data_IF_885996607407
#
_entry.id   IF_885996607407
#
_cell.length_a   1.000
_cell.length_b   1.000
_cell.length_c   1.000
_cell.angle_alpha   90.00
_cell.angle_beta   90.00
_cell.angle_gamma   90.00
#
_symmetry.space_group_name_H-M   'P 1'
#
loop_
_entity.id
_entity.type
_entity.pdbx_description
1 polymer ?
#
# COMPACT_ATOMS: atom_id res chain seq x y z
N UNK A 1 54.11 14.10 -11.32
CA UNK A 1 53.41 13.95 -10.08
C UNK A 1 51.72 14.62 -9.89
N UNK A 2 50.76 13.92 -10.82
CA UNK A 2 49.04 14.37 -10.94
C UNK A 2 48.94 14.53 -9.53
N UNK A 3 48.31 15.58 -8.85
CA UNK A 3 47.42 15.36 -7.42
C UNK A 3 46.24 14.73 -7.64
N UNK A 4 45.70 14.14 -6.77
CA UNK A 4 44.89 13.44 -6.61
C UNK A 4 43.48 14.83 -6.52
N UNK A 5 42.65 14.68 -7.79
CA UNK A 5 41.52 15.50 -7.67
C UNK A 5 40.65 15.58 -6.60
N UNK A 6 40.45 15.80 -5.44
CA UNK A 6 39.79 15.65 -4.54
C UNK A 6 38.51 15.92 -4.63
N UNK A 7 37.88 14.51 -4.60
CA UNK A 7 36.28 14.16 -4.83
C UNK A 7 35.76 15.15 -4.37
N UNK A 8 34.66 16.23 -4.51
CA UNK A 8 33.92 17.40 -4.47
C UNK A 8 32.98 16.75 -3.68
N UNK A 9 32.89 16.70 -2.20
CA UNK A 9 31.95 16.21 -0.91
C UNK A 9 30.32 17.04 -1.81
N UNK A 10 29.18 16.48 -1.72
CA UNK A 10 27.89 16.85 -1.92
C UNK A 10 27.52 17.51 -1.14
N UNK A 11 26.88 19.06 -1.42
CA UNK A 11 26.36 19.84 0.00
C UNK A 11 25.24 19.82 0.15
N UNK A 12 24.49 19.12 -0.97
CA UNK A 12 23.19 19.00 -0.48
C UNK A 12 22.81 17.93 0.86
N UNK A 13 22.04 18.01 1.73
CA UNK A 13 21.68 17.25 2.79
C UNK A 13 19.91 16.98 2.70
N UNK A 14 19.91 15.49 2.82
CA UNK A 14 18.90 15.20 3.19
C UNK A 14 18.62 15.01 4.77
N UNK A 15 16.86 15.65 4.70
CA UNK A 15 16.41 15.87 6.48
C UNK A 15 15.29 15.42 6.43
N UNK A 16 14.81 14.49 7.14
CA UNK A 16 14.09 13.91 7.37
C UNK A 16 12.91 14.42 8.07
N UNK A 17 11.26 14.70 8.07
CA UNK A 17 10.34 14.95 9.01
C UNK A 17 9.79 13.79 9.66
N UNK A 18 9.46 13.97 10.94
CA UNK A 18 8.83 13.47 11.85
C UNK A 18 9.03 11.86 12.00
N UNK A 19 10.38 11.35 11.49
CA UNK A 19 10.80 10.02 11.95
C UNK A 19 12.42 9.81 12.08
N UNK A 20 12.68 9.42 13.32
CA UNK A 20 13.98 9.08 13.82
C UNK A 20 14.69 8.29 12.93
N UNK A 21 15.87 8.62 12.95
CA UNK A 21 17.06 7.43 12.40
C UNK A 21 16.74 6.46 12.64
N UNK A 22 16.30 6.26 14.24
CA UNK A 22 16.29 4.22 14.60
C UNK A 22 14.42 4.48 15.12
N UNK A 23 13.49 3.68 14.20
CA UNK A 23 12.29 3.37 14.89
C UNK A 23 11.90 2.03 14.88
N UNK A 24 10.96 1.97 15.45
CA UNK A 24 10.18 0.66 15.32
C UNK A 24 8.87 0.78 14.77
N UNK A 25 8.42 0.05 14.14
CA UNK A 25 7.20 0.38 13.26
C UNK A 25 6.10 -1.19 13.30
N UNK A 26 4.97 -1.03 13.23
CA UNK A 26 4.07 -2.34 13.37
C UNK A 26 3.01 -2.66 12.28
N UNK A 27 3.80 -1.97 10.73
CA UNK A 27 2.94 -2.44 9.94
C UNK A 27 4.20 -2.16 8.38
N UNK A 28 3.97 -3.14 7.92
CA UNK A 28 4.72 -3.05 6.33
C UNK A 28 5.43 -2.32 5.67
N UNK A 29 4.49 -0.98 5.73
CA UNK A 29 4.62 0.08 4.10
C UNK A 29 4.67 1.30 5.12
N UNK A 30 5.95 1.61 5.14
CA UNK A 30 6.47 2.98 5.73
C UNK A 30 6.41 4.28 5.11
N UNK A 31 5.40 5.29 5.22
CA UNK A 31 5.62 6.47 4.76
C UNK A 31 6.85 7.66 4.88
N UNK A 32 7.89 7.77 4.21
CA UNK A 32 9.24 8.18 4.32
C UNK A 32 8.98 9.63 3.69
N UNK A 33 9.07 10.76 4.54
CA UNK A 33 8.91 12.00 4.04
C UNK A 33 10.08 12.92 4.72
N UNK A 34 10.35 14.29 3.67
CA UNK A 34 11.44 15.11 4.16
C UNK A 34 11.55 15.61 3.47
N UNK A 35 12.72 16.57 3.35
CA UNK A 35 13.58 17.76 2.85
C UNK A 35 14.76 17.98 2.08
N UNK A 36 14.90 18.59 1.37
CA UNK A 36 16.68 18.47 0.69
C UNK A 36 16.84 19.83 1.31
N UNK A 37 18.34 20.09 1.52
CA UNK A 37 18.51 21.20 1.84
C UNK A 37 20.08 21.50 0.75
N UNK A 38 19.35 22.45 -0.14
CA UNK A 38 20.21 22.49 -1.39
C UNK A 38 21.46 23.02 -0.97
N UNK A 39 22.75 22.44 -1.08
CA UNK A 39 23.99 23.29 -0.83
C UNK A 39 24.35 24.20 -1.99
N UNK A 40 25.71 24.60 -1.62
CA UNK A 40 25.84 25.81 -2.44
C UNK A 40 26.11 25.33 -3.73
N UNK A 41 25.32 26.35 -4.66
CA UNK A 41 25.40 26.63 -6.13
C UNK A 41 26.51 26.65 -6.87
N UNK A 42 27.71 26.65 -6.84
CA UNK A 42 28.80 26.36 -6.92
C UNK A 42 29.87 24.98 -7.70
N UNK A 43 28.89 23.87 -6.56
CA UNK A 43 29.48 22.62 -6.80
C UNK A 43 28.69 21.82 -8.02
N UNK A 44 29.94 20.89 -8.46
CA UNK A 44 30.04 20.21 -9.41
C UNK A 44 28.83 19.40 -9.08
N UNK A 45 27.69 18.98 -8.17
CA UNK A 45 26.63 18.58 -8.16
C UNK A 45 25.37 19.17 -8.56
N UNK A 46 25.81 20.83 -8.84
CA UNK A 46 24.54 21.68 -9.42
C UNK A 46 24.13 20.78 -10.74
N UNK A 47 25.46 20.38 -11.47
CA UNK A 47 25.47 20.18 -12.73
C UNK A 47 24.03 18.86 -13.24
N UNK A 48 24.65 18.20 -12.39
CA UNK A 48 23.47 17.10 -12.68
C UNK A 48 21.56 17.58 -11.89
N UNK A 49 20.65 17.46 -12.74
CA UNK A 49 19.45 18.10 -12.21
C UNK A 49 19.28 16.59 -11.28
N UNK A 50 19.58 16.54 -10.16
CA UNK A 50 19.26 15.55 -9.23
C UNK A 50 17.10 16.06 -8.95
N UNK A 51 16.46 15.16 -9.72
CA UNK A 51 15.17 15.55 -9.15
C UNK A 51 14.31 14.39 -8.74
N UNK A 52 15.25 13.34 -7.77
CA UNK A 52 14.75 12.16 -7.86
C UNK A 52 15.42 11.79 -6.76
N UNK A 53 15.21 11.04 -5.66
CA UNK A 53 15.38 10.21 -4.48
C UNK A 53 15.22 9.23 -5.01
N UNK A 54 16.30 8.23 -4.57
CA UNK A 54 16.46 6.55 -4.59
C UNK A 54 15.49 6.24 -3.17
N UNK A 55 15.61 5.31 -2.77
CA UNK A 55 15.25 4.84 -1.51
C UNK A 55 15.27 2.91 -1.72
N UNK A 56 16.87 2.37 -0.85
CA UNK A 56 16.79 1.39 -0.80
C UNK A 56 16.84 0.57 0.10
N UNK A 57 15.81 -0.73 0.19
CA UNK A 57 15.66 -1.14 1.56
C UNK A 57 16.94 -2.39 1.22
N UNK A 58 18.35 -2.20 1.90
CA UNK A 58 19.20 -3.12 1.51
C UNK A 58 19.01 -4.29 2.18
N UNK A 59 17.84 -4.71 3.05
CA UNK A 59 17.97 -5.59 3.67
C UNK A 59 17.19 -6.66 2.81
N UNK A 60 16.36 -6.43 2.21
CA UNK A 60 15.09 -6.64 0.80
C UNK A 60 16.21 -6.73 -0.30
N UNK A 61 16.60 -5.95 -0.65
CA UNK A 61 17.02 -5.67 -1.88
C UNK A 61 16.23 -5.00 -2.89
N UNK A 62 15.62 -3.88 -2.59
CA UNK A 62 13.93 -3.61 -3.01
C UNK A 62 14.46 -1.97 -2.92
N UNK A 63 14.32 -1.94 -4.28
CA UNK A 63 14.69 -0.20 -4.58
C UNK A 63 13.94 0.58 -5.33
N UNK A 64 13.28 1.95 -5.04
CA UNK A 64 12.45 2.61 -5.75
C UNK A 64 12.78 4.03 -5.78
N UNK A 65 12.32 5.18 -6.93
CA UNK A 65 12.77 6.45 -7.00
C UNK A 65 11.57 6.79 -7.02
N UNK A 66 12.08 8.38 -6.14
CA UNK A 66 10.48 9.33 -6.48
C UNK A 66 10.90 10.36 -6.46
N UNK A 67 9.95 11.35 -6.83
CA UNK A 67 10.13 12.79 -7.59
C UNK A 67 10.30 13.61 -5.86
N UNK A 68 11.25 14.31 -6.13
CA UNK A 68 11.53 16.06 -5.29
C UNK A 68 11.27 17.33 -5.80
N UNK A 69 10.26 17.24 -5.43
CA UNK A 69 9.23 18.78 -5.92
C UNK A 69 9.45 19.89 -4.74
N UNK A 70 9.81 20.83 -5.20
CA UNK A 70 9.82 21.80 -4.42
C UNK A 70 11.08 21.20 -3.62
N UNK A 71 11.94 20.80 -3.58
CA UNK A 71 13.00 20.60 -2.47
C UNK A 71 12.26 19.43 -1.29
N UNK A 72 11.27 19.01 -1.50
CA UNK A 72 10.24 18.10 -0.47
C UNK A 72 10.22 16.87 -1.65
N UNK A 73 10.19 15.69 -1.18
CA UNK A 73 9.93 14.16 -1.09
C UNK A 73 9.15 13.44 -0.33
N UNK A 74 8.52 12.57 -0.82
CA UNK A 74 7.50 11.06 0.44
C UNK A 74 7.93 9.78 -0.80
N UNK A 75 8.33 8.85 0.20
CA UNK A 75 8.77 7.56 -0.56
C UNK A 75 8.18 6.85 0.41
N UNK A 76 7.72 5.81 -0.07
CA UNK A 76 7.11 4.26 0.30
C UNK A 76 7.92 3.49 1.08
N UNK A 77 8.71 3.01 1.81
CA UNK A 77 9.52 1.95 2.14
C UNK A 77 8.43 0.42 2.51
N UNK A 78 9.33 -0.23 2.01
CA UNK A 78 8.67 -2.02 2.19
C UNK A 78 9.36 -2.74 2.89
N UNK A 79 9.24 -3.03 3.91
CA UNK A 79 9.56 -3.41 4.79
C UNK A 79 9.42 -5.02 5.40
N UNK A 80 10.20 -6.31 5.59
CA UNK A 80 10.31 -6.83 6.07
C UNK A 80 10.37 -7.31 7.48
N UNK A 81 9.52 -8.20 7.96
CA UNK A 81 9.69 -8.52 9.75
C UNK A 81 11.30 -8.55 9.89
N UNK A 82 11.66 -7.94 11.37
CA UNK A 82 12.61 -7.67 12.01
C UNK A 82 13.50 -6.30 11.58
N UNK A 83 14.68 -6.56 11.09
CA UNK A 83 15.12 -5.15 10.95
C UNK A 83 15.37 -4.98 9.43
N UNK A 84 15.11 -3.72 8.93
CA UNK A 84 15.21 -3.18 7.96
C UNK A 84 16.08 -2.06 7.98
N UNK A 85 17.70 -1.90 6.73
CA UNK A 85 18.35 -0.75 6.60
C UNK A 85 17.99 0.36 5.65
N UNK A 86 17.86 1.10 5.54
CA UNK A 86 16.67 1.72 4.08
C UNK A 86 18.29 2.70 3.85
N UNK A 87 17.99 3.04 3.09
CA UNK A 87 19.06 4.36 2.34
C UNK A 87 18.68 4.79 1.29
N UNK A 88 18.29 5.98 1.73
CA UNK A 88 18.26 7.42 1.12
C UNK A 88 19.18 7.89 -0.07
N UNK A 89 19.41 7.99 -1.30
CA UNK A 89 20.00 8.39 -1.89
C UNK A 89 19.58 9.68 -3.01
N UNK A 90 20.36 10.93 -2.76
CA UNK A 90 19.77 12.21 -3.31
C UNK A 90 21.30 13.01 -4.17
N UNK A 91 21.46 12.67 -5.22
CA UNK A 91 22.75 13.38 -6.46
C UNK A 91 24.17 11.76 -5.68
N UNK A 92 25.09 12.86 -5.11
CA UNK A 92 25.97 12.12 -4.29
C UNK A 92 26.05 11.80 -2.71
N UNK A 93 24.89 12.49 -1.86
CA UNK A 93 24.63 12.10 -0.63
C UNK A 93 23.35 11.30 -0.24
N UNK A 94 23.81 10.64 0.84
CA UNK A 94 23.28 9.44 1.43
C UNK A 94 23.01 9.47 2.97
N UNK A 95 21.59 8.83 3.03
CA UNK A 95 21.36 9.53 4.59
C UNK A 95 20.86 7.78 4.99
N UNK A 96 21.38 7.13 5.81
CA UNK A 96 20.77 5.56 6.56
C UNK A 96 19.84 5.62 7.26
N UNK A 97 19.22 4.86 7.54
CA UNK A 97 17.94 4.83 8.34
C UNK A 97 17.77 3.63 8.92
N UNK A 98 17.56 2.67 10.28
CA UNK A 98 17.68 1.76 10.35
C UNK A 98 15.98 1.80 11.19
N UNK A 99 14.71 1.11 10.18
CA UNK A 99 13.56 0.70 10.88
C UNK A 99 13.52 -1.01 11.26
N UNK A 100 12.70 -1.03 12.75
CA UNK A 100 12.11 -2.15 13.28
C UNK A 100 10.56 -2.14 13.05
N UNK A 101 10.47 -3.58 11.74
CA UNK A 101 9.35 -2.97 11.95
C UNK A 101 9.03 -5.04 12.56
N UNK A 102 7.74 -5.20 13.38
CA UNK A 102 7.24 -6.17 13.82
C UNK A 102 5.47 -6.16 13.97
N UNK A 103 5.04 -6.97 13.35
CA UNK A 103 3.46 -7.17 13.35
C UNK A 103 3.14 -6.66 15.10
N UNK A 104 1.95 -6.49 15.33
CA UNK A 104 1.14 -6.40 16.60
C UNK A 104 0.96 -7.57 16.70
N UNK A 105 1.39 -7.82 18.08
CA UNK A 105 0.70 -9.39 18.77
C UNK A 105 -0.82 -9.05 19.17
N UNK A 106 -1.97 -9.46 18.13
CA UNK A 106 -3.34 -9.34 18.18
C UNK A 106 -3.74 -10.44 17.34
N UNK A 107 -4.74 -11.08 17.56
CA UNK A 107 -6.33 -12.33 17.36
C UNK A 107 -6.96 -11.06 16.55
N UNK A 108 -7.17 -9.90 15.94
CA UNK A 108 -8.00 -9.28 15.37
C UNK A 108 -7.07 -8.60 14.53
N UNK A 109 -7.40 -8.76 12.89
CA UNK A 109 -7.46 -8.56 11.99
C UNK A 109 -8.47 -7.80 10.49
N UNK A 110 -7.65 -7.09 9.80
CA UNK A 110 -8.82 -6.82 8.46
C UNK A 110 -8.05 -7.56 7.30
N UNK A 111 -8.82 -7.95 6.67
CA UNK A 111 -8.67 -9.46 5.55
C UNK A 111 -9.35 -8.79 4.61
N UNK A 112 -8.56 -7.92 3.54
CA UNK A 112 -8.31 -8.39 2.05
C UNK A 112 -9.19 -9.28 1.49
N UNK A 113 -10.43 -9.31 1.14
CA UNK A 113 -10.88 -9.96 0.04
C UNK A 113 -11.43 -9.63 -1.52
N UNK A 114 -11.21 -10.82 -2.46
CA UNK A 114 -11.64 -10.62 -3.97
C UNK A 114 -13.06 -11.77 -4.15
N UNK A 115 -13.98 -10.83 -4.12
CA UNK A 115 -15.07 -12.08 -4.35
C UNK A 115 -15.33 -11.95 -6.38
N UNK A 116 -15.35 -13.20 -6.92
CA UNK A 116 -15.40 -14.03 -7.61
C UNK A 116 -17.25 -14.75 -7.60
N UNK A 117 -17.86 -14.12 -8.09
CA UNK A 117 -19.45 -14.37 -8.42
C UNK A 117 -19.16 -15.85 -9.59
N UNK A 118 -20.05 -16.75 -9.29
CA UNK A 118 -20.17 -18.51 -9.64
C UNK A 118 -19.91 -18.49 -10.86
N UNK A 119 -20.10 -17.44 -11.80
CA UNK A 119 -20.17 -17.45 -13.44
C UNK A 119 -19.15 -16.66 -13.97
N UNK A 120 -18.31 -15.95 -12.92
CA UNK A 120 -17.36 -14.63 -13.46
C UNK A 120 -16.13 -15.52 -13.70
N UNK A 121 -14.94 -14.71 -14.61
CA UNK A 121 -13.99 -15.48 -15.05
C UNK A 121 -13.07 -14.95 -14.09
N UNK A 122 -13.13 -14.42 -12.86
CA UNK A 122 -12.14 -13.62 -12.05
C UNK A 122 -11.59 -12.02 -12.70
N UNK A 123 -11.75 -11.76 -13.97
CA UNK A 123 -11.14 -10.76 -14.46
C UNK A 123 -11.94 -9.30 -14.31
N UNK A 124 -11.29 -8.51 -13.54
CA UNK A 124 -11.99 -7.24 -13.35
C UNK A 124 -11.80 -6.11 -14.90
N UNK A 125 -12.80 -5.27 -14.56
CA UNK A 125 -13.07 -4.26 -15.46
C UNK A 125 -11.72 -3.55 -15.95
N UNK A 126 -11.04 -3.29 -17.04
CA UNK A 126 -9.63 -2.40 -17.52
C UNK A 126 -9.91 -1.71 -18.52
N UNK A 127 -8.78 -0.87 -18.95
CA UNK A 127 -8.51 -0.36 -20.37
C UNK A 127 -8.13 -1.82 -21.00
N UNK A 128 -7.86 -1.68 -21.97
CA UNK A 128 -7.41 -2.79 -23.32
C UNK A 128 -5.80 -2.55 -23.12
N UNK A 129 -5.39 -3.34 -23.06
CA UNK A 129 -3.53 -4.03 -22.97
C UNK A 129 -3.20 -4.16 -21.06
N UNK A 130 -4.42 -3.70 -20.07
CA UNK A 130 -3.75 -3.98 -18.92
C UNK A 130 -3.99 -5.39 -18.41
N UNK A 131 -3.25 -5.48 -17.87
CA UNK A 131 -3.81 -7.31 -17.32
C UNK A 131 -4.54 -6.49 -16.04
N UNK A 132 -5.84 -7.39 -15.87
CA UNK A 132 -6.82 -7.55 -15.72
C UNK A 132 -7.15 -8.95 -14.55
N UNK A 133 -5.94 -10.05 -14.76
CA UNK A 133 -6.31 -11.41 -13.59
C UNK A 133 -6.48 -10.68 -12.18
N UNK A 134 -6.94 -12.13 -11.65
CA UNK A 134 -7.26 -12.27 -10.18
C UNK A 134 -6.01 -11.99 -9.33
N UNK A 135 -4.58 -12.61 -9.93
CA UNK A 135 -3.51 -11.96 -9.09
C UNK A 135 -2.97 -10.73 -9.21
N UNK A 136 -3.13 -9.92 -10.43
CA UNK A 136 -3.09 -8.27 -10.31
C UNK A 136 -3.61 -7.60 -9.24
N UNK A 137 -5.32 -8.20 -9.06
CA UNK A 137 -6.39 -7.83 -8.54
C UNK A 137 -6.02 -7.74 -7.09
N UNK A 138 -5.65 -8.90 -6.48
CA UNK A 138 -5.40 -9.40 -5.44
C UNK A 138 -4.07 -8.44 -4.89
N UNK A 139 -3.69 -8.42 -6.06
CA UNK A 139 -2.04 -7.27 -5.44
C UNK A 139 -2.15 -5.87 -5.48
N UNK A 140 -2.95 -5.21 -6.10
CA UNK A 140 -3.72 -4.16 -6.59
C UNK A 140 -4.10 -4.01 -4.80
N UNK A 141 -5.15 -4.86 -4.46
CA UNK A 141 -6.21 -4.49 -3.10
C UNK A 141 -5.42 -4.37 -1.80
N UNK A 142 -3.98 -5.87 -2.00
CA UNK A 142 -3.53 -5.74 -0.88
C UNK A 142 -2.27 -4.51 -0.72
N UNK A 143 -1.40 -3.87 -1.74
CA UNK A 143 -1.10 -2.45 -1.38
C UNK A 143 -2.09 -1.24 -1.47
N UNK A 144 -3.03 -1.30 -1.61
CA UNK A 144 -4.14 -0.74 -1.63
C UNK A 144 -4.67 -0.68 0.46
N UNK A 145 -4.66 -1.95 0.37
CA UNK A 145 -5.14 -2.04 2.03
C UNK A 145 -3.83 -1.71 2.95
N UNK A 146 -2.59 -1.31 2.51
CA UNK A 146 -1.10 -1.30 2.87
C UNK A 146 -1.13 0.44 2.96
N UNK A 147 -1.35 1.18 2.47
CA UNK A 147 -1.58 2.06 1.89
C UNK A 147 -2.15 2.68 3.18
N UNK A 148 -3.82 2.45 3.49
CA UNK A 148 -4.75 3.13 4.03
C UNK A 148 -3.87 2.09 5.59
N UNK A 149 -3.86 1.30 5.91
CA UNK A 149 -3.00 0.91 7.24
C UNK A 149 -1.73 1.96 7.54
N UNK A 150 -0.47 2.34 6.60
CA UNK A 150 0.31 3.36 6.40
C UNK A 150 -0.27 4.68 6.33
N UNK A 151 -1.23 5.34 6.24
CA UNK A 151 -1.91 6.03 6.22
C UNK A 151 -2.57 6.55 7.60
N UNK A 152 -3.43 5.49 8.02
CA UNK A 152 -3.82 5.67 9.81
C UNK A 152 -3.15 5.78 10.53
N UNK A 153 -1.82 5.22 10.66
CA UNK A 153 -0.68 5.38 11.36
C UNK A 153 0.27 6.87 11.04
N UNK A 154 0.25 7.43 10.02
CA UNK A 154 0.61 8.62 9.97
C UNK A 154 -0.60 9.63 10.63
N UNK A 155 -1.22 9.27 10.20
CA UNK A 155 -2.83 10.51 10.64
C UNK A 155 -3.14 10.27 12.42
N UNK A 156 -2.93 9.10 12.64
CA UNK A 156 -2.72 9.14 14.20
C UNK A 156 -1.79 9.65 14.77
N UNK A 157 -0.90 9.53 14.32
CA UNK A 157 0.34 10.44 14.54
C UNK A 157 1.01 11.70 14.58
N UNK A 158 0.22 12.31 13.26
CA UNK A 158 0.22 13.50 13.16
C UNK A 158 -1.15 14.23 14.10
N UNK A 159 -1.82 13.66 14.95
CA UNK A 159 -2.79 13.14 15.48
C UNK A 159 -2.41 13.70 17.18
N UNK A 160 -1.27 13.43 17.61
CA UNK A 160 -0.65 13.60 18.45
C UNK A 160 -0.60 12.14 19.60
N UNK A 161 -1.24 10.76 18.45
CA UNK A 161 -1.06 10.01 19.39
C UNK A 161 0.31 9.03 19.15
N UNK A 162 0.51 7.93 19.36
CA UNK A 162 1.73 6.98 18.23
C UNK A 162 1.28 6.60 16.81
N UNK A 163 1.99 6.08 16.40
CA UNK A 163 1.90 5.63 14.54
C UNK A 163 1.77 4.18 15.13
N UNK A 164 -0.08 4.22 15.25
CA UNK A 164 -0.86 2.67 15.45
C UNK A 164 -1.53 2.94 14.50
N UNK A 165 -2.17 1.67 14.04
CA UNK A 165 -2.89 1.23 12.92
C UNK A 165 -2.93 0.15 13.11
N UNK A 166 -4.62 -0.59 12.43
CA UNK A 166 -4.76 -1.70 12.23
C UNK A 166 -3.88 -3.07 11.97
N UNK A 167 -4.06 -4.07 12.38
CA UNK A 167 -3.55 -5.27 11.60
C UNK A 167 -4.10 -5.67 10.58
N UNK A 168 -3.33 -6.20 8.96
CA UNK A 168 -4.04 -6.73 8.10
C UNK A 168 -3.18 -7.74 8.27
N UNK A 169 -4.09 -9.26 8.00
CA UNK A 169 -4.14 -10.55 7.92
C UNK A 169 -2.96 -10.80 7.38
N UNK A 170 -2.46 -10.68 6.59
CA UNK A 170 -0.81 -10.72 5.93
C UNK A 170 0.18 -10.64 6.88
N UNK A 171 -0.05 -9.80 7.53
CA UNK A 171 1.16 -9.46 8.22
C UNK A 171 1.63 -10.57 9.65
N UNK A 172 0.31 -11.19 9.83
CA UNK A 172 0.00 -11.95 11.17
C UNK A 172 0.27 -13.59 10.35
N UNK A 173 -0.54 -13.77 9.51
CA UNK A 173 -0.69 -15.50 9.05
C UNK A 173 0.35 -15.76 8.17
N UNK A 174 -0.21 -15.13 6.71
CA UNK A 174 0.78 -15.53 5.59
C UNK A 174 1.13 -14.12 4.55
N UNK A 175 2.51 -13.45 4.65
CA UNK A 175 3.04 -12.48 4.45
C UNK A 175 3.01 -12.29 2.56
N UNK A 176 2.54 -13.56 2.34
CA UNK A 176 2.63 -13.46 0.65
C UNK A 176 1.49 -13.98 0.26
N UNK A 177 0.08 -13.74 1.03
CA UNK A 177 -1.23 -13.77 0.99
C UNK A 177 -1.32 -12.13 0.53
N UNK A 178 -1.94 -11.25 -0.56
CA UNK A 178 -1.86 -10.02 -0.22
C UNK A 178 -3.64 -9.89 -0.24
N UNK A 179 -4.42 -11.04 0.08
CA UNK A 179 -5.82 -10.58 -0.77
C UNK A 179 -5.85 -12.36 -0.91
N UNK A 180 -7.41 -12.79 0.20
CA UNK A 180 -7.94 -13.96 -0.24
C UNK A 180 -8.81 -13.87 -1.16
N UNK A 181 -8.62 -14.90 -1.90
CA UNK A 181 -10.43 -15.40 -3.15
C UNK A 181 -11.16 -15.64 -2.82
N UNK A 182 -12.04 -15.33 -2.43
CA UNK A 182 -13.53 -16.08 -2.30
C UNK A 182 -14.53 -16.22 -3.42
N UNK A 183 -14.47 -17.25 -3.77
CA UNK A 183 -15.94 -17.73 -4.72
C UNK A 183 -17.13 -18.00 -4.21
N UNK A 184 -17.87 -16.79 -5.10
CA UNK A 184 -19.63 -16.79 -4.54
C UNK A 184 -20.03 -17.94 -5.52
N UNK A 185 -21.88 -18.41 -4.40
CA UNK A 185 -22.49 -18.64 -5.27
C UNK A 185 -23.49 -17.98 -5.95
N UNK A 186 -23.81 -16.37 -5.85
CA UNK A 186 -24.33 -15.74 -6.46
C UNK A 186 -23.71 -15.45 -7.73
N UNK A 187 -24.77 -15.40 -8.94
CA UNK A 187 -24.29 -15.52 -10.73
C UNK A 187 -23.65 -13.32 -10.82
N UNK A 188 -23.06 -13.92 -11.22
CA UNK A 188 -22.95 -12.02 -12.66
C UNK A 188 -24.38 -11.83 -12.40
N UNK A 189 -25.11 -12.16 -13.06
CA UNK A 189 -26.64 -11.57 -13.61
C UNK A 189 -27.30 -10.82 -12.16
N UNK A 190 -27.20 -11.84 -11.76
CA UNK A 190 -27.85 -11.67 -9.74
C UNK A 190 -27.30 -10.82 -9.45
N UNK A 191 -25.90 -10.36 -9.55
CA UNK A 191 -25.01 -9.64 -8.61
C UNK A 191 -25.37 -8.18 -9.41
N UNK A 192 -25.48 -7.89 -10.58
CA UNK A 192 -25.55 -6.90 -11.53
C UNK A 192 -27.41 -6.35 -11.48
N UNK A 193 -28.32 -7.51 -10.80
CA UNK A 193 -29.39 -6.33 -10.86
C UNK A 193 -29.43 -6.27 -9.71
N UNK A 194 -29.11 -6.37 -8.23
CA UNK A 194 -28.96 -5.83 -7.09
C UNK A 194 -28.58 -4.95 -6.82
N UNK A 195 -29.22 -3.80 -6.02
CA UNK A 195 -28.73 -2.55 -5.45
C UNK A 195 -27.62 -3.01 -4.36
N UNK A 196 -27.16 -1.85 -4.12
CA UNK A 196 -25.18 -1.91 -3.25
C UNK A 196 -25.98 -2.33 -1.88
N UNK A 197 -27.06 -2.24 -1.02
CA UNK A 197 -27.32 -2.97 0.24
C UNK A 197 -27.69 -4.39 0.15
N UNK A 198 -28.39 -4.72 -1.21
CA UNK A 198 -28.33 -6.14 -0.72
C UNK A 198 -27.65 -6.51 -1.60
N UNK A 199 -26.58 -6.25 -2.37
CA UNK A 199 -24.89 -6.94 -2.16
C UNK A 199 -24.14 -6.92 -1.57
N UNK A 200 -24.46 -5.58 -0.57
CA UNK A 200 -24.31 -5.76 1.15
C UNK A 200 -24.16 -6.77 2.18
N UNK A 201 -25.67 -7.01 2.12
CA UNK A 201 -26.24 -7.91 3.11
C UNK A 201 -25.86 -9.69 2.47
N UNK A 202 -25.98 -9.82 0.90
CA UNK A 202 -26.07 -11.07 0.69
C UNK A 202 -24.24 -11.29 0.92
N UNK A 203 -23.44 -10.81 0.40
CA UNK A 203 -22.19 -11.16 0.74
C UNK A 203 -21.39 -11.14 1.91
N UNK A 204 -22.18 -10.23 3.06
CA UNK A 204 -21.86 -10.08 4.64
C UNK A 204 -22.27 -11.62 5.20
N UNK A 205 -23.33 -12.02 4.84
CA UNK A 205 -23.78 -13.61 5.10
C UNK A 205 -23.16 -14.29 4.61
N UNK A 206 -22.91 -14.83 2.94
CA UNK A 206 -22.04 -15.67 2.64
C UNK A 206 -21.07 -15.78 3.13
N UNK A 207 -19.83 -14.62 3.52
CA UNK A 207 -18.64 -14.48 3.99
C UNK A 207 -18.91 -15.55 5.58
N UNK A 208 -19.51 -14.70 6.19
CA UNK A 208 -20.16 -15.87 7.22
C UNK A 208 -20.38 -16.98 8.19
N UNK A 209 -21.14 -17.20 6.53
CA UNK A 209 -21.33 -18.89 6.60
C UNK A 209 -20.36 -19.44 5.78
N UNK A 210 -19.26 -18.90 5.48
CA UNK A 210 -18.06 -19.47 4.94
C UNK A 210 -16.80 -20.21 5.91
N UNK A 211 -15.82 -20.69 5.93
CA UNK A 211 -14.91 -21.06 6.59
C UNK A 211 -13.97 -19.89 6.87
N UNK A 212 -14.04 -18.46 5.98
CA UNK A 212 -13.99 -17.54 6.81
C UNK A 212 -14.25 -16.56 7.87
N UNK A 213 -15.37 -17.41 7.95
CA UNK A 213 -16.43 -16.62 9.01
C UNK A 213 -15.55 -16.38 10.75
N UNK A 214 -15.25 -15.55 11.15
CA UNK A 214 -14.93 -15.16 12.09
C UNK A 214 -15.04 -13.75 13.24
N UNK A 215 -15.07 -13.67 14.11
CA UNK A 215 -15.60 -12.15 14.94
C UNK A 215 -14.51 -11.30 15.64
N UNK A 216 -13.08 -12.24 15.03
CA UNK A 216 -11.80 -11.40 14.93
C UNK A 216 -11.10 -10.78 13.88
N UNK A 217 -12.51 -10.64 12.74
CA UNK A 217 -12.12 -10.60 11.02
C UNK A 217 -13.04 -9.49 11.05
N UNK A 218 -12.48 -8.19 10.59
CA UNK A 218 -13.00 -7.34 9.35
C UNK A 218 -12.58 -7.60 7.71
N UNK A 219 -13.82 -7.18 7.02
CA UNK A 219 -13.50 -7.85 5.87
C UNK A 219 -13.35 -6.33 4.75
N UNK A 220 -12.49 -6.43 4.05
CA UNK A 220 -12.50 -4.99 3.23
C UNK A 220 -12.28 -6.09 1.84
N UNK A 221 -13.42 -5.89 1.31
CA UNK A 221 -13.91 -6.55 0.08
C UNK A 221 -13.94 -5.96 -1.47
N UNK A 222 -13.53 -6.83 -2.17
CA UNK A 222 -13.88 -6.04 -3.55
C UNK A 222 -14.73 -7.17 -4.60
N UNK A 223 -15.24 -6.77 -5.49
CA UNK A 223 -16.28 -7.48 -6.52
C UNK A 223 -15.47 -7.38 -8.15
N UNK A 224 -15.09 -8.78 -8.65
CA UNK A 224 -14.37 -8.90 -9.72
C UNK A 224 -15.49 -8.78 -10.41
N UNK A 225 -17.18 -8.73 -10.71
CA UNK A 225 -18.03 -8.66 -11.64
C UNK A 225 -18.45 -6.93 -12.20
N UNK A 226 -18.10 -5.97 -10.97
CA UNK A 226 -18.13 -4.74 -11.46
C UNK A 226 -18.11 -4.29 -12.72
N UNK A 227 -18.92 -3.58 -13.23
CA UNK A 227 -18.99 -3.42 -14.75
C UNK A 227 -19.71 -1.74 -15.24
N UNK A 228 -19.08 -0.96 -15.59
CA UNK A 228 -19.18 0.40 -16.72
C UNK A 228 -20.45 -0.01 -17.82
N UNK A 229 -21.20 -0.05 -17.77
CA UNK A 229 -22.10 0.50 -19.09
C UNK A 229 -21.86 1.84 -19.77
N UNK A 230 -21.56 1.79 -20.53
CA UNK A 230 -21.24 2.97 -20.93
C UNK A 230 -21.90 3.68 -22.23
N UNK A 231 -23.18 2.75 -22.68
CA UNK A 231 -24.49 2.99 -23.29
C UNK A 231 -25.35 3.37 -22.38
N UNK A 232 -25.51 3.30 -21.02
CA UNK A 232 -26.74 3.35 -19.70
C UNK A 232 -25.96 4.66 -19.23
N UNK A 233 -24.81 4.92 -19.03
CA UNK A 233 -23.93 5.51 -18.34
C UNK A 233 -24.32 5.45 -16.95
N UNK A 234 -24.17 3.91 -16.49
CA UNK A 234 -24.76 2.95 -15.30
C UNK A 234 -22.89 1.94 -14.76
N UNK A 235 -22.88 2.18 -13.60
CA UNK A 235 -21.94 1.21 -12.92
C UNK A 235 -22.88 0.08 -12.45
N UNK A 236 -22.84 -1.40 -12.86
CA UNK A 236 -23.77 -2.35 -12.20
C UNK A 236 -22.31 -3.12 -11.41
N UNK A 237 -23.26 -4.36 -10.32
CA UNK A 237 -22.53 -4.65 -9.12
C UNK A 237 -20.90 -3.99 -8.85
N UNK A 238 -21.74 -2.76 -8.51
CA UNK A 238 -20.83 -1.50 -7.25
C UNK A 238 -21.65 -1.54 -6.03
N UNK A 239 -20.94 -1.53 -5.43
CA UNK A 239 -20.79 -0.73 -4.05
C UNK A 239 -20.07 -0.13 -3.10
N UNK A 240 -20.09 0.80 -2.81
CA UNK A 240 -19.22 1.61 -1.46
C UNK A 240 -19.59 1.50 -0.36
N UNK A 241 -20.01 0.19 0.09
CA UNK A 241 -20.75 0.46 1.99
C UNK A 241 -20.09 -0.52 2.74
N UNK A 242 -20.08 0.01 3.62
CA UNK A 242 -19.36 -0.19 5.26
C UNK A 242 -20.23 0.03 6.46
N UNK A 243 -20.00 -1.14 6.81
CA UNK A 243 -20.66 -1.27 8.10
C UNK A 243 -20.06 -2.69 9.19
N UNK A 244 -20.73 -2.93 10.00
CA UNK A 244 -20.66 -4.00 11.27
C UNK A 244 -19.07 -4.62 10.82
N UNK A 245 -19.09 -5.85 10.13
CA UNK A 245 -18.12 -6.92 9.79
C UNK A 245 -17.50 -6.51 8.27
N UNK A 246 -17.91 -5.70 7.54
CA UNK A 246 -17.60 -5.57 6.31
C UNK A 246 -17.87 -4.09 5.55
N UNK A 247 -16.99 -4.28 4.57
CA UNK A 247 -16.35 -3.11 3.85
C UNK A 247 -16.87 -3.45 2.25
N UNK A 248 -17.43 -3.16 1.41
CA UNK A 248 -18.03 -4.00 0.45
C UNK A 248 -17.68 -2.95 -1.23
N UNK A 249 -16.91 -3.16 -2.10
CA UNK A 249 -16.45 -2.15 -2.65
C UNK A 249 -16.56 -2.82 -4.17
N UNK A 250 -17.20 -1.89 -5.05
CA UNK A 250 -16.76 -2.47 -6.95
C UNK A 250 -15.14 -1.94 -7.15
N UNK A 251 -15.35 -3.10 -8.02
CA UNK A 251 -13.38 -2.71 -8.43
C UNK A 251 -13.47 -2.04 -10.01
#
# INVERSE_FOLDING_TARGET
MEQPIQESSCPHRIILRDLSTEEKVTFSLMLIKGSIRIGNINSQCFHTQCNVIHLSNTTTNKTSEWPVVKNKFKCLADLSNGDNNIVLKFCKTTLEIKLHYSPRDTKFCVTPIYIICKDHNGHFQAPNNCDNSIDTACRKIGVGARLIQCLTAEKLYESGYERKTFQLERDINNPNEECVRFQSNLSVSEARSMGQEELWTYFGREIMSSSLSSTKRKFLAFLSCTHWDGRKKVVKAHAALGGGGLALFGT
#
